data_IF_394760340822
#
_entry.id   IF_394760340822
#
_cell.length_a   1.000
_cell.length_b   1.000
_cell.length_c   1.000
_cell.angle_alpha   90.00
_cell.angle_beta   90.00
_cell.angle_gamma   90.00
#
_symmetry.space_group_name_H-M   'P 1'
#
loop_
_entity.id
_entity.type
_entity.pdbx_description
1 polymer ?
#
# COMPACT_ATOMS: atom_id res chain seq x y z
N UNK A 1 1.14 0.51 -22.15
CA UNK A 1 1.77 0.46 -20.41
C UNK A 1 2.76 -0.73 -19.94
N UNK A 2 3.75 -0.87 -19.18
CA UNK A 2 4.55 -1.96 -18.78
C UNK A 2 3.74 -2.80 -17.85
N UNK A 3 4.08 -3.96 -17.60
CA UNK A 3 3.69 -4.53 -16.86
C UNK A 3 4.85 -4.75 -15.21
N UNK A 4 4.85 -4.93 -13.80
CA UNK A 4 5.50 -5.20 -12.51
C UNK A 4 5.19 -6.43 -12.76
N UNK A 5 6.41 -6.97 -13.59
CA UNK A 5 6.70 -8.55 -13.73
C UNK A 5 7.07 -8.99 -12.18
N UNK A 6 6.26 -10.08 -12.16
CA UNK A 6 6.33 -10.97 -10.99
C UNK A 6 5.72 -10.38 -9.18
N UNK A 7 4.99 -9.33 -9.57
CA UNK A 7 4.18 -8.45 -9.08
C UNK A 7 2.82 -8.39 -9.11
N UNK A 8 1.69 -9.15 -10.12
CA UNK A 8 0.77 -9.00 -10.69
C UNK A 8 -0.83 -9.30 -9.33
N UNK A 9 -0.05 -10.33 -8.02
CA UNK A 9 -0.79 -10.54 -7.30
C UNK A 9 -0.48 -10.87 -6.07
N UNK A 10 -0.57 -9.91 -5.12
CA UNK A 10 0.19 -9.39 -3.84
C UNK A 10 -0.57 -9.61 -2.92
N UNK A 11 -0.14 -9.83 -1.63
CA UNK A 11 -1.05 -9.46 0.03
C UNK A 11 -0.42 -8.79 0.93
N UNK A 12 -0.29 -7.85 1.65
CA UNK A 12 0.28 -7.13 2.53
C UNK A 12 0.18 -7.86 3.60
N UNK A 13 1.27 -7.90 4.73
CA UNK A 13 1.87 -8.48 5.93
C UNK A 13 1.50 -7.57 6.77
N UNK A 14 0.58 -6.67 7.26
CA UNK A 14 0.48 -5.36 8.35
C UNK A 14 -0.04 -6.24 9.07
N UNK A 15 0.47 -5.35 10.04
CA UNK A 15 0.29 -5.98 11.40
C UNK A 15 1.17 -7.12 12.11
N UNK A 16 2.62 -7.23 11.03
CA UNK A 16 3.59 -7.95 11.83
C UNK A 16 4.72 -7.02 12.36
N UNK A 17 5.68 -6.04 11.19
CA UNK A 17 6.78 -5.52 11.89
C UNK A 17 6.53 -4.30 11.35
N UNK A 18 5.09 -3.68 11.09
CA UNK A 18 4.26 -2.34 11.01
C UNK A 18 3.08 -2.19 11.59
N UNK A 19 2.41 -1.23 12.02
CA UNK A 19 1.26 -1.39 12.75
C UNK A 19 0.83 -1.94 13.83
N UNK A 20 2.09 -2.64 14.54
CA UNK A 20 1.46 -3.46 15.98
C UNK A 20 1.57 -2.74 16.81
N UNK A 21 0.80 -3.18 17.95
CA UNK A 21 0.27 -2.14 19.27
C UNK A 21 1.29 -2.16 20.10
N UNK A 22 2.48 -2.88 20.30
CA UNK A 22 3.46 -2.96 21.22
C UNK A 22 4.63 -3.44 20.56
N UNK A 23 5.95 -2.79 20.67
CA UNK A 23 7.29 -3.62 20.39
C UNK A 23 7.53 -4.65 20.95
N UNK A 24 6.74 -6.26 20.72
CA UNK A 24 6.97 -7.62 20.94
C UNK A 24 8.08 -8.41 20.06
N UNK A 25 8.61 -8.51 21.05
CA UNK A 25 9.95 -9.81 19.99
C UNK A 25 8.96 -11.06 19.74
N UNK A 26 8.15 -11.50 20.43
CA UNK A 26 7.44 -12.72 20.59
C UNK A 26 5.97 -12.73 19.30
N UNK A 27 5.78 -11.52 19.33
CA UNK A 27 5.02 -11.01 18.21
C UNK A 27 5.36 -10.89 16.66
N UNK A 28 6.79 -10.31 16.94
CA UNK A 28 7.35 -10.45 15.63
C UNK A 28 8.23 -11.80 15.39
N UNK A 29 8.41 -12.71 16.12
CA UNK A 29 8.47 -14.05 15.68
C UNK A 29 7.72 -15.08 14.77
N UNK A 30 6.55 -14.82 15.55
CA UNK A 30 5.22 -15.46 15.43
C UNK A 30 3.71 -15.06 14.53
N UNK A 31 3.74 -13.98 14.19
CA UNK A 31 2.69 -13.44 13.74
C UNK A 31 2.80 -13.96 12.40
N UNK A 32 4.32 -13.47 11.61
CA UNK A 32 4.13 -14.45 10.27
C UNK A 32 5.60 -14.96 10.10
N UNK A 33 4.99 -16.07 9.31
CA UNK A 33 5.98 -17.51 9.69
C UNK A 33 6.09 -18.37 8.07
N UNK A 34 7.19 -18.82 8.73
CA UNK A 34 7.76 -19.81 6.83
C UNK A 34 6.23 -20.19 6.55
N UNK A 35 5.15 -20.92 7.52
CA UNK A 35 4.12 -21.52 6.91
C UNK A 35 2.60 -20.74 6.17
N UNK A 36 2.98 -19.20 6.71
CA UNK A 36 2.01 -18.00 6.59
C UNK A 36 2.51 -18.00 4.90
N UNK A 37 3.90 -17.74 4.52
CA UNK A 37 4.65 -17.52 3.52
C UNK A 37 4.26 -18.56 2.29
N UNK A 38 4.52 -19.90 2.81
CA UNK A 38 3.91 -21.31 2.08
C UNK A 38 2.65 -21.04 1.78
N UNK A 39 2.08 -20.66 2.41
CA UNK A 39 0.24 -20.77 2.25
C UNK A 39 -0.28 -20.13 1.32
N UNK A 40 -0.15 -18.58 1.71
CA UNK A 40 0.34 -17.39 -0.01
C UNK A 40 0.42 -18.10 -1.00
N UNK A 41 1.74 -18.60 -1.00
CA UNK A 41 1.60 -19.42 -2.40
C UNK A 41 1.16 -20.02 -2.66
N UNK A 42 0.72 -21.21 -2.32
CA UNK A 42 -0.57 -22.32 -2.26
C UNK A 42 -1.83 -21.40 -2.77
N UNK A 43 -1.93 -20.47 -3.01
CA UNK A 43 -3.41 -19.63 -3.08
C UNK A 43 -3.16 -18.94 -4.57
N UNK A 44 -2.01 -18.97 -4.87
CA UNK A 44 -1.74 -18.54 -6.16
C UNK A 44 -1.58 -17.02 -6.76
N UNK A 45 -1.02 -16.03 -5.06
CA UNK A 45 0.00 -15.32 -5.47
C UNK A 45 1.19 -15.28 -5.30
N UNK A 46 1.89 -14.22 -6.24
CA UNK A 46 3.62 -14.06 -6.48
C UNK A 46 3.73 -13.18 -6.34
N UNK A 47 3.59 -12.47 -4.79
CA UNK A 47 4.29 -11.41 -4.03
C UNK A 47 3.82 -11.38 -2.97
N UNK A 48 4.85 -10.94 -1.54
CA UNK A 48 4.19 -10.30 -0.43
C UNK A 48 4.81 -8.92 -0.62
N UNK A 49 4.04 -7.94 -0.37
CA UNK A 49 4.10 -6.33 0.00
C UNK A 49 4.45 -6.24 2.04
N UNK A 50 5.43 -6.04 2.35
CA UNK A 50 6.17 -6.19 3.66
C UNK A 50 6.35 -4.75 4.30
N UNK A 51 5.46 -4.36 4.93
CA UNK A 51 5.48 -3.17 5.60
C UNK A 51 6.36 -3.50 6.64
N UNK A 52 7.38 -2.30 6.68
CA UNK A 52 8.16 -2.07 8.19
C UNK A 52 8.12 -0.55 8.65
N UNK A 53 8.23 -0.59 9.99
CA UNK A 53 8.00 1.23 10.47
C UNK A 53 10.06 0.93 11.02
N UNK A 54 10.42 2.08 10.92
CA UNK A 54 11.80 2.49 11.26
C UNK A 54 12.05 1.87 12.34
N UNK A 55 11.41 1.90 13.70
CA UNK A 55 11.73 1.20 14.94
C UNK A 55 12.30 -0.18 15.13
N UNK A 56 11.74 -0.59 13.90
CA UNK A 56 11.95 -2.25 14.15
C UNK A 56 13.65 -2.57 13.37
N UNK A 57 13.83 -1.23 12.46
CA UNK A 57 14.95 -1.54 11.63
C UNK A 57 16.63 -0.45 12.58
N UNK A 58 15.92 0.66 13.42
CA UNK A 58 16.42 1.21 13.81
C UNK A 58 16.52 1.50 15.39
N UNK A 59 17.39 2.30 15.79
CA UNK A 59 17.05 2.58 17.31
C UNK A 59 16.71 4.15 17.10
N UNK A 60 16.78 4.51 18.22
CA UNK A 60 16.30 6.15 18.45
C UNK A 60 17.83 6.72 17.92
N UNK A 61 19.07 6.31 18.01
CA UNK A 61 19.88 6.92 17.61
C UNK A 61 20.47 6.52 16.58
N UNK A 62 19.28 5.75 15.69
CA UNK A 62 19.83 5.59 14.34
C UNK A 62 20.91 4.45 14.19
N UNK A 63 20.82 3.68 15.10
CA UNK A 63 21.79 2.56 14.83
C UNK A 63 21.25 1.12 14.23
N UNK A 64 21.51 0.30 13.56
CA UNK A 64 20.84 -0.95 13.09
C UNK A 64 20.53 -1.80 14.33
N UNK A 65 19.18 -2.21 14.08
CA UNK A 65 18.72 -3.39 14.77
C UNK A 65 18.51 -4.99 14.07
N UNK A 66 19.83 -5.46 14.41
CA UNK A 66 20.18 -6.51 13.39
C UNK A 66 18.98 -7.29 13.35
N UNK A 67 17.80 -7.86 14.67
CA UNK A 67 17.15 -8.52 14.05
C UNK A 67 15.74 -8.10 13.60
N UNK A 68 15.70 -6.97 13.78
CA UNK A 68 14.66 -6.03 12.45
C UNK A 68 15.07 -6.64 10.92
N UNK A 69 16.33 -6.34 10.60
CA UNK A 69 16.81 -6.89 8.90
C UNK A 69 16.74 -8.78 9.05
N UNK A 70 16.99 -9.19 10.08
CA UNK A 70 16.77 -10.37 10.01
C UNK A 70 14.86 -11.15 9.94
N UNK A 71 13.90 -10.12 10.46
CA UNK A 71 12.85 -10.60 9.32
C UNK A 71 12.67 -10.41 8.12
N UNK A 72 12.77 -9.08 7.68
CA UNK A 72 13.46 -8.87 6.37
C UNK A 72 14.03 -9.82 5.32
N UNK A 73 15.03 -10.61 6.17
CA UNK A 73 15.84 -11.79 5.62
C UNK A 73 14.99 -12.99 5.35
N UNK A 74 14.55 -13.37 6.69
CA UNK A 74 14.05 -14.55 6.76
C UNK A 74 12.45 -14.36 5.48
N UNK A 75 11.89 -13.15 5.56
CA UNK A 75 10.75 -13.24 4.40
C UNK A 75 11.30 -13.32 3.51
N UNK A 76 12.41 -12.63 2.80
CA UNK A 76 12.97 -12.95 1.76
C UNK A 76 13.45 -14.31 1.08
N UNK A 77 13.72 -14.99 2.39
CA UNK A 77 14.32 -16.47 1.92
C UNK A 77 12.84 -17.34 2.13
N UNK A 78 11.83 -17.10 2.57
CA UNK A 78 11.01 -18.33 2.60
C UNK A 78 10.18 -17.29 1.27
N UNK A 79 9.69 -16.22 1.02
CA UNK A 79 9.69 -16.05 -0.33
C UNK A 79 10.20 -16.74 -1.40
N UNK A 80 11.54 -17.08 -1.35
CA UNK A 80 12.35 -17.46 -2.39
C UNK A 80 11.95 -19.09 -2.59
N UNK A 81 11.83 -19.49 -1.60
CA UNK A 81 11.78 -20.66 -1.09
C UNK A 81 10.44 -21.34 -2.25
N UNK A 82 9.55 -20.92 -1.99
CA UNK A 82 8.01 -20.65 -2.50
C UNK A 82 7.43 -20.14 -3.51
N UNK A 83 8.61 -19.67 -4.26
CA UNK A 83 8.22 -18.72 -5.54
C UNK A 83 7.83 -17.54 -5.69
N UNK A 84 7.79 -17.04 -4.42
CA UNK A 84 7.28 -15.03 -4.37
C UNK A 84 8.49 -14.29 -4.33
N UNK A 85 7.98 -13.03 -5.16
CA UNK A 85 9.00 -11.75 -4.79
C UNK A 85 8.64 -11.14 -3.31
N UNK A 86 8.96 -10.51 -3.35
CA UNK A 86 9.33 -9.58 -1.63
C UNK A 86 9.03 -7.71 -1.98
N UNK A 87 7.85 -6.65 -1.86
CA UNK A 87 8.39 -5.45 -2.24
C UNK A 87 8.12 -5.10 -0.70
N UNK A 88 9.64 -4.48 -0.35
CA UNK A 88 9.60 -3.71 1.57
C UNK A 88 9.13 -2.25 1.02
N UNK A 89 8.50 -2.35 2.01
CA UNK A 89 7.73 -0.74 2.23
C UNK A 89 7.69 -0.35 3.48
N UNK A 90 8.95 1.27 3.74
CA UNK A 90 8.73 1.96 4.61
C UNK A 90 7.62 2.53 5.02
N UNK A 91 7.29 2.18 6.18
CA UNK A 91 5.82 2.41 6.68
C UNK A 91 5.56 3.50 7.25
N UNK A 92 6.26 3.36 8.09
CA UNK A 92 6.79 4.80 8.81
C UNK A 92 8.24 5.10 8.64
N UNK A 93 8.54 6.79 9.29
CA UNK A 93 10.09 6.83 9.26
C UNK A 93 10.34 7.83 10.43
N UNK A 94 11.22 7.92 10.32
CA UNK A 94 11.94 8.46 12.14
C UNK A 94 11.32 10.09 11.54
N UNK A 95 10.61 10.75 12.60
CA UNK A 95 9.69 11.87 12.09
C UNK A 95 8.48 11.98 11.27
N UNK A 96 8.27 10.99 10.61
CA UNK A 96 6.63 10.95 10.03
C UNK A 96 6.27 9.70 10.30
N UNK A 97 4.61 9.81 10.18
CA UNK A 97 3.80 8.68 10.29
C UNK A 97 1.97 9.24 9.44
N UNK A 98 1.73 8.30 8.91
CA UNK A 98 0.81 8.95 8.07
C UNK A 98 -0.22 8.31 9.17
N UNK A 99 -0.12 7.73 10.27
CA UNK A 99 -1.09 6.98 11.35
C UNK A 99 -2.25 7.95 12.18
N UNK A 100 -3.35 8.12 11.37
CA UNK A 100 -4.31 9.16 12.29
C UNK A 100 -4.69 9.35 13.44
N UNK A 101 -4.18 7.97 14.09
CA UNK A 101 -4.23 8.42 15.94
C UNK A 101 -2.73 9.02 16.26
N UNK A 102 -1.78 9.12 15.74
CA UNK A 102 -0.66 9.69 16.27
C UNK A 102 -0.85 11.45 15.61
N UNK A 103 -1.69 12.03 17.05
CA UNK A 103 -2.31 13.27 16.62
C UNK A 103 -1.12 14.36 16.80
N UNK A 104 -0.14 14.45 18.21
CA UNK A 104 0.92 15.26 18.14
C UNK A 104 1.64 15.23 17.35
N UNK A 105 1.89 14.44 15.95
CA UNK A 105 2.89 14.64 15.31
C UNK A 105 3.04 15.89 14.83
N UNK A 106 4.00 16.44 14.12
CA UNK A 106 4.32 17.30 12.70
C UNK A 106 4.54 16.72 12.10
N UNK A 107 3.95 16.19 10.93
CA UNK A 107 3.95 15.69 9.59
C UNK A 107 4.82 16.43 8.51
N UNK A 108 4.32 17.90 8.78
CA UNK A 108 5.16 18.52 7.93
C UNK A 108 6.58 18.38 7.78
N UNK A 109 6.95 18.25 8.98
CA UNK A 109 8.43 18.33 9.39
C UNK A 109 9.31 17.94 8.69
N UNK A 110 8.79 16.57 8.41
CA UNK A 110 9.89 15.56 7.51
C UNK A 110 10.31 15.84 6.26
N UNK A 111 9.65 16.50 5.84
CA UNK A 111 9.36 17.28 3.96
C UNK A 111 10.49 18.48 4.03
N UNK A 112 10.81 19.29 4.94
CA UNK A 112 11.33 20.26 4.97
C UNK A 112 12.83 20.25 6.10
N UNK A 113 12.84 19.30 6.68
CA UNK A 113 14.07 18.98 7.63
C UNK A 113 15.01 18.13 7.28
N UNK A 114 16.09 18.81 6.53
CA UNK A 114 17.28 17.56 6.42
C UNK A 114 17.83 16.80 6.96
N UNK A 115 18.11 17.04 9.00
CA UNK A 115 18.39 16.16 9.48
C UNK A 115 17.14 14.89 9.35
N UNK A 116 15.92 14.80 9.26
CA UNK A 116 15.31 14.08 9.11
C UNK A 116 15.56 12.99 7.68
N UNK A 117 15.67 13.76 6.99
CA UNK A 117 15.61 13.39 5.66
C UNK A 117 16.90 12.87 5.53
N UNK A 118 18.04 12.82 5.78
CA UNK A 118 18.97 12.35 6.11
C UNK A 118 19.25 10.81 6.77
N UNK A 119 18.62 11.00 7.58
CA UNK A 119 18.07 9.66 8.30
C UNK A 119 17.48 8.63 7.64
N UNK A 120 16.16 9.24 7.14
CA UNK A 120 15.65 8.32 5.83
C UNK A 120 16.39 7.87 4.93
N UNK A 121 17.37 8.87 4.25
CA UNK A 121 18.33 7.97 3.32
C UNK A 121 19.37 7.49 3.70
N UNK A 122 20.33 7.39 5.31
CA UNK A 122 20.74 6.48 5.93
C UNK A 122 20.14 4.92 5.82
N UNK A 123 18.88 5.36 6.42
CA UNK A 123 18.25 4.08 6.45
C UNK A 123 18.19 3.29 4.97
N UNK A 124 17.33 3.99 4.12
CA UNK A 124 17.46 3.28 2.87
C UNK A 124 18.88 2.56 2.29
N UNK A 125 19.91 3.68 2.45
CA UNK A 125 21.15 2.74 2.15
C UNK A 125 21.55 1.27 2.80
N UNK A 126 21.09 1.07 3.33
CA UNK A 126 21.49 -0.34 4.56
C UNK A 126 20.28 -1.09 3.77
N UNK A 127 19.00 -0.95 4.21
CA UNK A 127 17.90 -1.42 2.87
C UNK A 127 18.79 -2.45 1.86
N UNK A 128 18.86 -1.17 1.18
CA UNK A 128 19.13 -1.50 -0.39
C UNK A 128 20.50 -2.35 -0.58
N UNK A 129 21.56 -1.47 0.15
CA UNK A 129 22.84 -2.57 1.05
C UNK A 129 22.51 -4.50 0.89
N UNK A 130 21.69 -4.68 1.82
CA UNK A 130 21.27 -5.68 1.93
C UNK A 130 20.44 -7.14 1.46
N UNK A 131 20.09 -6.02 0.45
CA UNK A 131 18.65 -6.64 -0.66
C UNK A 131 19.49 -6.19 -2.29
N UNK A 132 20.68 -5.71 -2.48
CA UNK A 132 21.10 -5.49 -4.00
C UNK A 132 21.44 -6.72 -4.64
N UNK A 133 21.46 -7.81 -4.24
CA UNK A 133 21.95 -8.92 -4.91
C UNK A 133 21.12 -10.03 -5.10
N UNK A 134 19.54 -9.44 -4.66
CA UNK A 134 18.30 -10.11 -5.22
C UNK A 134 17.37 -9.01 -6.49
N UNK A 135 17.74 -8.50 -7.28
CA UNK A 135 17.17 -7.56 -7.93
C UNK A 135 15.85 -8.05 -8.63
N UNK A 136 15.76 -9.19 -9.21
CA UNK A 136 14.87 -9.99 -9.54
C UNK A 136 13.53 -10.47 -8.39
N UNK A 137 13.68 -10.62 -7.52
CA UNK A 137 12.95 -10.93 -6.04
C UNK A 137 12.62 -9.93 -5.12
N UNK A 138 13.36 -8.95 -5.14
CA UNK A 138 13.12 -7.88 -4.23
C UNK A 138 13.20 -6.32 -4.41
N UNK A 139 11.49 -5.53 -4.37
CA UNK A 139 11.95 -4.34 -5.32
C UNK A 139 11.51 -3.25 -3.96
N UNK A 140 11.65 -1.99 -3.59
CA UNK A 140 11.89 -0.91 -2.82
C UNK A 140 10.43 0.01 -2.95
N UNK A 141 9.69 0.43 -1.93
CA UNK A 141 8.65 1.63 -1.96
C UNK A 141 9.07 2.62 -1.04
N UNK A 142 9.54 3.63 -0.93
CA UNK A 142 10.38 4.36 -0.18
C UNK A 142 9.83 4.93 1.22
N UNK A 143 8.31 5.04 1.12
CA UNK A 143 7.33 5.75 1.85
C UNK A 143 6.21 5.08 1.34
N UNK A 144 5.36 4.66 2.27
CA UNK A 144 3.75 4.49 2.50
C UNK A 144 2.49 5.42 1.80
N UNK A 145 2.54 5.84 2.59
CA UNK A 145 1.37 7.25 2.61
C UNK A 145 1.63 8.62 3.10
N UNK A 146 2.22 9.01 1.71
CA UNK A 146 2.32 10.57 2.15
C UNK A 146 1.01 11.38 2.37
N UNK A 147 -0.03 11.69 3.57
CA UNK A 147 -0.81 12.24 3.44
C UNK A 147 -1.34 13.43 3.06
N UNK A 148 -0.28 14.19 3.29
CA UNK A 148 -0.22 16.15 3.21
C UNK A 148 0.10 15.69 1.60
N UNK A 149 -1.51 16.68 0.89
CA UNK A 149 -1.55 17.31 -0.13
C UNK A 149 -0.38 18.38 -0.60
N UNK A 150 -0.22 19.53 0.06
CA UNK A 150 0.32 20.41 -0.01
C UNK A 150 2.23 20.44 0.16
N UNK A 151 2.44 18.96 0.50
CA UNK A 151 4.13 18.86 0.49
C UNK A 151 4.43 18.02 -1.00
N UNK A 152 3.49 17.82 -1.78
CA UNK A 152 3.63 16.82 -3.56
C UNK A 152 5.00 17.61 -3.61
N UNK A 153 5.51 18.47 -3.65
CA UNK A 153 6.42 19.30 -4.65
C UNK A 153 7.97 18.85 -3.70
N UNK A 154 7.87 19.01 -2.51
CA UNK A 154 8.81 18.81 -1.76
C UNK A 154 9.17 17.03 -1.69
N UNK A 155 7.73 16.21 -1.62
CA UNK A 155 8.12 14.77 -1.72
C UNK A 155 8.71 14.56 -3.23
N UNK A 156 8.10 14.76 -4.25
CA UNK A 156 8.81 14.59 -5.94
C UNK A 156 10.14 15.03 -5.95
N UNK A 157 10.98 15.74 -4.59
CA UNK A 157 12.03 16.08 -4.46
C UNK A 157 12.88 15.37 -3.64
N UNK A 158 12.47 14.62 -2.58
CA UNK A 158 12.74 13.53 -1.82
C UNK A 158 12.83 12.12 -2.72
N UNK A 159 11.77 11.98 -3.52
CA UNK A 159 11.84 10.61 -4.49
C UNK A 159 13.05 10.56 -5.59
N UNK A 160 13.36 11.94 -6.08
CA UNK A 160 14.31 11.87 -7.02
C UNK A 160 15.75 11.50 -6.61
N UNK A 161 16.18 12.45 -5.00
CA UNK A 161 17.25 12.02 -4.45
C UNK A 161 17.32 10.39 -3.83
N UNK A 162 15.94 9.88 -3.45
CA UNK A 162 15.77 8.44 -3.20
C UNK A 162 16.03 7.48 -4.55
N UNK A 163 15.54 8.25 -5.94
CA UNK A 163 15.92 6.75 -6.78
C UNK A 163 17.21 7.02 -7.18
N UNK A 164 18.10 8.34 -7.12
CA UNK A 164 19.37 8.19 -7.33
C UNK A 164 20.32 7.77 -6.24
N UNK A 165 20.09 7.61 -5.12
CA UNK A 165 20.55 6.45 -4.06
C UNK A 165 20.31 5.34 -4.15
N UNK A 166 19.10 4.55 -4.40
CA UNK A 166 18.76 3.26 -5.10
C UNK A 166 19.38 2.99 -6.12
N UNK A 167 19.58 3.72 -6.88
CA UNK A 167 19.99 3.39 -8.38
C UNK A 167 21.89 3.21 -8.43
N UNK A 168 22.27 3.90 -7.35
CA UNK A 168 23.56 4.00 -7.11
C UNK A 168 24.15 2.26 -6.10
N UNK A 169 23.53 1.83 -5.69
CA UNK A 169 23.38 0.68 -4.71
C UNK A 169 22.98 -0.95 -5.43
N UNK A 170 21.83 -0.79 -5.66
CA UNK A 170 20.77 -1.38 -6.47
C UNK A 170 20.37 -1.24 -7.72
N UNK A 171 21.11 -1.25 -8.83
CA UNK A 171 21.04 -0.59 -10.38
C UNK A 171 19.87 -1.09 -10.76
N UNK A 172 19.64 -2.42 -10.68
CA UNK A 172 18.82 -3.29 -11.45
C UNK A 172 17.26 -3.71 -10.40
N UNK A 173 16.87 -3.29 -9.38
CA UNK A 173 16.24 -2.98 -8.38
C UNK A 173 15.02 -2.52 -9.24
N UNK A 174 13.50 -3.21 -8.50
CA UNK A 174 12.53 -2.13 -9.07
C UNK A 174 12.50 -1.37 -8.11
N UNK A 175 11.72 0.03 -8.14
CA UNK A 175 11.72 1.08 -7.21
C UNK A 175 10.44 1.19 -7.07
N UNK A 176 8.97 1.37 -5.86
CA UNK A 176 7.69 1.95 -6.38
C UNK A 176 7.20 2.97 -5.83
N UNK A 177 6.89 3.70 -6.24
CA UNK A 177 6.87 5.41 -5.87
C UNK A 177 5.02 5.57 -5.88
N UNK A 178 4.69 6.20 -4.94
CA UNK A 178 3.76 6.58 -4.44
C UNK A 178 3.42 7.98 -4.79
N UNK A 179 2.51 8.77 -5.05
CA UNK A 179 2.14 10.06 -4.97
C UNK A 179 1.48 10.85 -3.09
N UNK A 180 0.78 12.00 -2.94
CA UNK A 180 0.41 12.67 -1.47
C UNK A 180 -0.68 11.87 -2.00
N UNK A 181 -1.44 12.62 -0.38
CA UNK A 181 -2.72 12.39 -0.31
C UNK A 181 -3.35 11.12 -0.27
N UNK A 182 -2.60 10.23 0.70
CA UNK A 182 -2.68 9.08 0.84
C UNK A 182 -2.62 7.49 0.00
N UNK A 183 -1.72 8.34 -0.75
CA UNK A 183 -1.26 7.54 -1.96
C UNK A 183 -2.52 7.31 -3.03
N UNK A 184 -2.98 8.27 -3.51
CA UNK A 184 -4.49 8.45 -4.02
C UNK A 184 -4.32 8.61 -5.58
N UNK A 185 -5.20 7.74 -6.03
CA UNK A 185 -4.68 7.36 -7.19
C UNK A 185 -4.58 8.64 -8.36
N UNK A 186 -5.53 9.71 -8.11
CA UNK A 186 -5.65 11.03 -8.82
C UNK A 186 -3.94 11.55 -8.63
N UNK A 187 -3.03 11.24 -7.36
CA UNK A 187 -1.99 11.60 -7.39
C UNK A 187 -0.66 11.33 -8.07
N UNK A 188 -0.98 10.02 -8.42
CA UNK A 188 -0.16 9.32 -9.92
C UNK A 188 0.31 10.68 -10.96
N UNK A 189 -0.73 11.57 -11.22
CA UNK A 189 -0.63 11.99 -12.52
C UNK A 189 0.25 13.71 -12.07
N UNK A 190 0.47 13.37 -10.98
CA UNK A 190 1.42 14.41 -10.49
C UNK A 190 2.72 14.10 -9.76
N UNK A 191 3.29 13.07 -10.33
CA UNK A 191 4.52 12.70 -10.03
C UNK A 191 5.11 13.03 -11.17
N UNK A 192 7.06 13.64 -10.68
CA UNK A 192 7.73 14.13 -11.16
C UNK A 192 9.19 13.97 -10.88
N UNK A 193 8.80 12.87 -11.22
CA UNK A 193 10.42 11.92 -10.91
C UNK A 193 11.36 11.36 -11.70
N UNK A 194 12.81 11.47 -11.89
CA UNK A 194 13.10 10.52 -13.05
C UNK A 194 12.76 9.01 -13.15
N UNK A 195 12.54 8.74 -14.41
CA UNK A 195 12.21 7.48 -14.76
C UNK A 195 13.00 6.31 -15.62
N UNK A 196 12.68 5.61 -15.55
CA UNK A 196 13.63 4.70 -16.03
C UNK A 196 12.75 2.91 -16.25
N UNK A 197 12.95 2.36 -17.09
CA UNK A 197 12.69 0.85 -16.74
C UNK A 197 12.19 0.26 -15.77
N UNK A 198 12.70 0.36 -14.73
CA UNK A 198 12.96 -0.22 -13.54
C UNK A 198 12.10 0.73 -12.08
N UNK A 199 11.30 1.80 -12.68
CA UNK A 199 10.33 2.83 -12.05
C UNK A 199 8.88 2.17 -12.12
N UNK A 200 8.26 2.36 -10.96
CA UNK A 200 6.63 1.83 -10.69
C UNK A 200 5.99 2.84 -10.15
N UNK A 201 5.18 3.24 -10.73
CA UNK A 201 3.93 3.95 -10.34
C UNK A 201 3.30 2.83 -9.32
N UNK A 202 2.89 3.73 -8.04
CA UNK A 202 1.77 2.93 -6.86
C UNK A 202 1.11 3.81 -6.75
N UNK A 203 -0.55 3.16 -6.21
CA UNK A 203 -1.67 3.96 -5.88
C UNK A 203 -2.04 3.12 -4.40
N UNK A 204 -2.94 3.83 -3.77
CA UNK A 204 -3.76 2.89 -3.19
C UNK A 204 -5.19 3.21 -3.15
N UNK A 205 -6.26 2.26 -3.05
CA UNK A 205 -7.61 2.20 -3.50
C UNK A 205 -8.40 1.50 -2.87
N UNK A 206 -9.21 2.65 -2.11
CA UNK A 206 -10.06 2.22 -1.06
C UNK A 206 -11.69 2.62 -1.28
N UNK A 207 -11.73 3.38 -2.64
CA UNK A 207 -13.47 3.83 -3.22
C UNK A 207 -14.41 3.45 -3.20
N UNK A 208 -15.45 3.38 -2.98
CA UNK A 208 -15.42 4.62 -2.17
C UNK A 208 -15.57 4.47 -0.87
N UNK A 209 -14.51 4.86 0.13
CA UNK A 209 -14.32 5.29 1.67
C UNK A 209 -14.91 4.51 2.79
N UNK A 210 -16.38 5.64 2.37
CA UNK A 210 -17.67 5.48 3.19
C UNK A 210 -18.08 4.01 3.20
N UNK A 211 -17.96 3.06 1.96
CA UNK A 211 -18.30 1.70 2.33
C UNK A 211 -16.97 0.66 2.60
N UNK A 212 -15.87 0.79 1.94
CA UNK A 212 -14.49 0.02 2.58
C UNK A 212 -14.03 0.22 3.69
N UNK A 213 -14.43 1.33 4.46
CA UNK A 213 -13.80 1.79 6.08
C UNK A 213 -14.77 2.43 6.76
N UNK A 214 -16.14 1.20 6.38
CA UNK A 214 -17.76 1.43 7.17
C UNK A 214 -17.79 1.19 8.96
N UNK A 215 -17.63 1.89 9.89
CA UNK A 215 -17.23 2.01 10.96
C UNK A 215 -15.74 1.38 11.60
N UNK A 216 -14.52 2.04 10.51
CA UNK A 216 -13.45 1.97 11.32
C UNK A 216 -13.39 2.90 12.33
N UNK A 217 -12.81 2.71 13.52
CA UNK A 217 -12.96 3.60 14.78
C UNK A 217 -10.96 4.47 14.55
N UNK A 218 -10.40 4.33 13.52
CA UNK A 218 -9.58 5.56 13.46
C UNK A 218 -9.91 6.52 12.99
N UNK A 219 -10.81 6.41 12.15
CA UNK A 219 -11.38 7.57 11.87
C UNK A 219 -12.39 7.98 12.16
N UNK A 220 -12.22 9.09 13.09
CA UNK A 220 -12.97 10.08 14.14
C UNK A 220 -14.48 10.85 13.76
N UNK A 221 -14.48 11.08 12.35
CA UNK A 221 -15.83 11.62 11.74
C UNK A 221 -17.22 10.07 11.80
N UNK A 222 -16.28 8.87 11.62
CA UNK A 222 -16.82 7.61 10.99
C UNK A 222 -17.68 6.80 12.51
N UNK A 223 -19.20 7.01 12.33
CA UNK A 223 -20.03 6.28 13.24
C UNK A 223 -19.55 4.68 13.02
N UNK A 224 -18.98 4.09 14.14
CA UNK A 224 -18.81 3.16 14.67
C UNK A 224 -20.12 1.83 14.15
N UNK A 225 -21.52 1.85 14.31
CA UNK A 225 -22.53 1.41 13.84
C UNK A 225 -22.58 1.74 12.24
N UNK A 226 -22.27 2.14 11.85
CA UNK A 226 -22.41 2.86 10.50
C UNK A 226 -22.30 1.93 9.62
N UNK A 227 -22.78 1.47 8.69
CA UNK A 227 -23.34 0.10 8.05
C UNK A 227 -23.92 0.80 6.38
N UNK A 228 -23.34 0.40 5.59
CA UNK A 228 -23.63 0.53 3.77
C UNK A 228 -23.13 -0.34 2.94
N UNK A 229 -24.06 -0.79 1.68
CA UNK A 229 -24.00 -2.03 1.14
C UNK A 229 -23.02 -1.78 -0.49
N UNK A 230 -23.00 -2.65 -0.84
CA UNK A 230 -22.44 -2.48 -2.71
C UNK A 230 -22.91 -3.20 -3.70
N UNK A 231 -23.26 -2.96 -4.75
CA UNK A 231 -23.04 -1.78 -4.90
C UNK A 231 -24.32 -0.94 -4.38
N UNK A 232 -24.20 0.66 -5.11
CA UNK A 232 -25.38 1.56 -4.50
C UNK A 232 -24.50 2.53 -5.89
N UNK A 233 -25.77 3.62 -6.11
CA UNK A 233 -25.05 5.06 -6.92
C UNK A 233 -23.91 5.66 -6.43
N UNK A 234 -23.33 6.38 -7.42
CA UNK A 234 -22.40 7.10 -7.22
C UNK A 234 -22.95 8.33 -6.17
N UNK A 235 -23.74 8.79 -6.40
CA UNK A 235 -24.79 9.46 -5.73
C UNK A 235 -24.83 9.55 -4.04
N UNK A 236 -25.41 8.21 -4.02
CA UNK A 236 -25.85 7.59 -2.90
C UNK A 236 -24.40 7.52 -1.60
N UNK A 237 -23.58 7.39 -2.38
CA UNK A 237 -21.85 7.30 -1.36
C UNK A 237 -21.41 8.68 -1.11
N UNK A 238 -21.56 9.62 -2.43
CA UNK A 238 -21.36 10.97 -2.17
C UNK A 238 -22.18 11.53 -1.09
N UNK A 239 -23.12 11.57 -1.35
CA UNK A 239 -24.03 12.01 0.24
C UNK A 239 -23.78 11.52 1.18
N UNK A 240 -23.53 10.20 1.39
CA UNK A 240 -23.23 9.60 2.92
C UNK A 240 -21.96 9.80 3.41
N UNK A 241 -20.85 10.35 2.25
CA UNK A 241 -19.47 11.10 2.71
C UNK A 241 -19.87 12.41 3.27
N UNK A 242 -20.60 12.80 2.39
CA UNK A 242 -20.80 14.26 2.77
C UNK A 242 -21.51 14.37 4.42
N UNK A 243 -22.04 12.94 4.97
CA UNK A 243 -22.76 13.61 6.23
C UNK A 243 -22.06 13.14 6.97
N UNK A 244 -20.46 12.78 6.64
CA UNK A 244 -20.07 11.86 7.69
C UNK A 244 -18.94 12.54 8.11
N UNK A 245 -18.12 13.38 6.75
CA UNK A 245 -16.81 14.09 6.51
C UNK A 245 -17.44 15.46 6.52
N UNK A 246 -18.40 15.84 6.44
CA UNK A 246 -19.79 17.61 6.53
C UNK A 246 -18.42 18.23 5.31
N UNK A 247 -17.98 18.14 5.08
CA UNK A 247 -16.79 19.24 4.17
C UNK A 247 -16.42 18.98 2.56
N UNK A 248 -15.76 17.97 2.21
CA UNK A 248 -15.72 17.81 0.71
C UNK A 248 -16.25 16.73 -0.02
N UNK A 249 -16.39 17.26 -1.35
CA UNK A 249 -16.70 16.54 -2.44
C UNK A 249 -15.35 15.42 -2.41
N UNK A 250 -15.86 14.44 -1.69
CA UNK A 250 -14.72 13.06 -1.31
C UNK A 250 -13.79 13.09 -2.86
N UNK A 251 -12.60 13.20 -2.63
CA UNK A 251 -12.03 13.86 -4.21
C UNK A 251 -11.77 12.48 -5.58
N UNK A 252 -12.57 11.80 -4.82
CA UNK A 252 -12.86 10.47 -6.06
C UNK A 252 -14.31 10.12 -6.57
N UNK A 253 -14.96 11.24 -6.22
CA UNK A 253 -16.00 10.78 -7.10
C UNK A 253 -15.94 11.83 -8.33
N UNK A 254 -16.00 11.13 -9.45
CA UNK A 254 -15.23 11.85 -10.89
C UNK A 254 -16.98 12.36 -11.25
N UNK A 255 -17.13 13.45 -11.80
CA UNK A 255 -18.13 13.51 -12.74
C UNK A 255 -18.06 12.40 -14.19
N UNK A 256 -19.53 12.89 -13.89
CA UNK A 256 -19.92 11.46 -14.97
C UNK A 256 -20.14 9.57 -14.94
N UNK A 257 -19.86 9.87 -13.75
CA UNK A 257 -19.95 8.31 -13.35
C UNK A 257 -21.14 8.24 -12.44
N UNK A 258 -21.99 7.74 -12.71
CA UNK A 258 -23.74 7.85 -12.17
C UNK A 258 -23.36 6.31 -11.09
N UNK A 259 -22.95 5.42 -11.77
CA UNK A 259 -23.54 4.08 -10.68
C UNK A 259 -21.85 3.04 -10.36
N UNK A 260 -22.28 2.51 -9.18
CA UNK A 260 -20.64 1.91 -8.79
C UNK A 260 -20.78 0.39 -9.81
N UNK A 261 -19.32 -0.02 -10.23
CA UNK A 261 -19.04 -1.25 -10.47
C UNK A 261 -17.82 -0.51 -11.36
N UNK A 262 -17.05 -2.37 -12.31
CA UNK A 262 -16.28 -2.07 -13.08
C UNK A 262 -15.72 -0.89 -13.56
N UNK A 263 -16.39 -0.01 -14.57
CA UNK A 263 -17.04 1.41 -15.07
C UNK A 263 -16.02 2.15 -14.22
N UNK A 264 -16.90 2.27 -12.75
CA UNK A 264 -15.87 3.22 -12.18
C UNK A 264 -14.27 3.66 -11.83
N UNK A 265 -14.30 1.98 -11.13
CA UNK A 265 -12.74 1.95 -11.57
C UNK A 265 -11.56 2.08 -12.51
N UNK A 266 -12.48 1.72 -13.63
CA UNK A 266 -11.65 2.17 -14.94
C UNK A 266 -11.47 3.38 -15.20
N UNK A 267 -12.60 4.17 -14.69
CA UNK A 267 -12.70 5.76 -14.22
C UNK A 267 -11.70 6.79 -13.25
N UNK A 268 -11.70 5.88 -12.36
CA UNK A 268 -10.87 6.49 -11.31
C UNK A 268 -9.17 6.36 -11.93
N UNK A 269 -9.10 5.23 -12.72
CA UNK A 269 -7.71 4.85 -13.04
C UNK A 269 -7.01 5.35 -13.97
N UNK A 270 -8.37 6.30 -14.83
CA UNK A 270 -7.88 6.89 -16.40
C UNK A 270 -6.65 8.18 -15.42
N UNK A 271 -6.59 8.91 -14.98
CA UNK A 271 -5.61 9.77 -15.10
C UNK A 271 -3.39 8.98 -14.64
N UNK A 272 -4.33 8.03 -13.95
CA UNK A 272 -3.15 7.31 -13.11
C UNK A 272 -2.58 6.36 -14.94
N UNK A 273 -3.36 5.94 -15.28
CA UNK A 273 -3.09 4.95 -16.59
C UNK A 273 -2.19 6.14 -17.75
N UNK A 274 -2.79 7.29 -18.11
CA UNK A 274 -2.48 8.16 -19.04
C UNK A 274 -0.84 8.72 -18.59
N UNK A 275 -0.92 8.95 -17.53
CA UNK A 275 1.02 9.02 -16.84
C UNK A 275 1.48 7.87 -17.57
N UNK A 276 1.39 6.78 -16.48
CA UNK A 276 2.02 5.64 -16.82
C UNK A 276 2.30 5.33 -17.90
N UNK A 277 1.28 5.68 -18.76
CA UNK A 277 1.22 5.18 -20.72
C UNK A 277 2.35 6.05 -20.96
N UNK A 278 2.16 7.74 -20.71
CA UNK A 278 3.48 8.64 -21.33
C UNK A 278 4.61 8.12 -21.00
N UNK A 279 5.14 7.85 -19.21
CA UNK A 279 6.41 7.91 -19.02
C UNK A 279 6.67 6.07 -19.11
N UNK A 280 5.54 5.03 -20.42
CA UNK A 280 6.39 3.91 -20.39
C UNK A 280 6.82 2.95 -19.42
N UNK A 281 5.79 2.90 -18.04
CA UNK A 281 6.02 2.58 -16.96
C UNK A 281 5.13 1.81 -16.39
N UNK A 282 5.10 0.54 -15.45
CA UNK A 282 4.10 0.04 -14.80
C UNK A 282 3.76 0.66 -13.87
N UNK A 283 1.94 0.09 -13.52
CA UNK A 283 1.15 0.88 -12.53
C UNK A 283 0.74 -0.11 -11.48
N UNK A 284 0.76 -0.29 -10.33
CA UNK A 284 0.68 -0.99 -9.02
C UNK A 284 -0.43 -0.46 -8.28
N UNK A 285 -1.03 -1.02 -7.36
CA UNK A 285 -1.86 -0.63 -6.38
C UNK A 285 -1.73 -1.40 -5.24
N UNK A 286 -0.95 -0.68 -4.77
CA UNK A 286 0.22 -1.21 -3.11
C UNK A 286 -1.09 -1.48 -1.80
N UNK A 287 -1.87 -1.17 -2.02
CA UNK A 287 -3.51 -1.38 -0.89
C UNK A 287 -4.57 -1.31 -1.95
N UNK A 288 -5.39 -2.61 -1.52
CA UNK A 288 -6.72 -1.88 -1.74
C UNK A 288 -7.48 -3.67 -0.82
N UNK A 289 -8.95 -2.74 -0.34
CA UNK A 289 -9.81 -4.01 0.26
C UNK A 289 -10.73 -3.28 1.20
N UNK A 290 -11.65 -4.37 1.79
CA UNK A 290 -12.67 -3.87 2.46
C UNK A 290 -12.71 -4.07 3.93
N UNK A 291 -13.42 -3.26 4.58
CA UNK A 291 -13.04 -3.44 6.57
C UNK A 291 -14.29 -4.94 6.20
N UNK A 292 -13.93 -5.36 7.57
CA UNK A 292 -14.86 -6.81 8.35
C UNK A 292 -15.94 -6.74 8.51
N UNK A 293 -16.41 -5.26 8.86
CA UNK A 293 -17.49 -4.90 9.49
C UNK A 293 -19.08 -4.90 7.74
N UNK A 294 -18.03 -4.76 6.61
CA UNK A 294 -18.96 -4.88 5.69
C UNK A 294 -19.94 -6.21 5.60
N UNK A 295 -21.06 -6.44 4.66
CA UNK A 295 -21.44 -7.65 4.44
C UNK A 295 -20.22 -8.44 3.49
N UNK A 296 -20.54 -9.64 3.69
CA UNK A 296 -19.87 -10.62 2.54
C UNK A 296 -20.04 -10.46 1.02
N UNK A 297 -21.36 -10.39 0.64
CA UNK A 297 -21.85 -10.21 -0.48
C UNK A 297 -21.64 -8.57 -1.10
N UNK A 298 -21.48 -7.68 -0.31
CA UNK A 298 -21.11 -6.38 -0.60
C UNK A 298 -19.64 -6.17 -1.10
N UNK A 299 -18.70 -7.33 -0.05
CA UNK A 299 -17.50 -7.31 0.22
C UNK A 299 -16.83 -7.70 -1.79
N UNK A 300 -17.43 -9.12 -1.68
CA UNK A 300 -17.03 -9.79 -2.98
C UNK A 300 -17.16 -9.23 -3.90
N UNK A 301 -18.59 -8.23 -4.19
CA UNK A 301 -18.94 -7.48 -5.35
C UNK A 301 -17.83 -6.46 -5.72
N UNK A 302 -17.71 -5.63 -4.78
CA UNK A 302 -16.43 -4.89 -4.70
C UNK A 302 -14.88 -5.19 -5.10
N UNK A 303 -15.07 -6.52 -4.75
CA UNK A 303 -13.44 -7.32 -4.79
C UNK A 303 -13.54 -7.84 -6.38
N UNK A 304 -14.83 -8.00 -6.65
CA UNK A 304 -14.71 -8.65 -8.54
C UNK A 304 -14.64 -7.13 -9.33
N UNK A 305 -15.22 -6.47 -9.21
CA UNK A 305 -15.09 -4.89 -9.92
C UNK A 305 -14.02 -4.57 -10.05
N UNK A 306 -13.39 -4.46 -8.77
CA UNK A 306 -12.03 -3.71 -8.98
C UNK A 306 -10.52 -4.85 -9.81
N UNK A 307 -10.56 -5.86 -9.44
CA UNK A 307 -10.16 -6.96 -10.34
C UNK A 307 -10.63 -6.87 -11.82
N UNK A 308 -11.77 -7.12 -12.20
CA UNK A 308 -11.92 -6.87 -13.29
C UNK A 308 -10.95 -5.61 -14.10
N UNK A 309 -11.06 -4.17 -13.46
CA UNK A 309 -10.24 -3.24 -13.84
C UNK A 309 -8.72 -3.45 -13.74
N UNK A 310 -8.87 -3.74 -12.79
CA UNK A 310 -6.85 -4.33 -12.87
C UNK A 310 -6.52 -5.76 -13.45
N UNK A 311 -7.46 -6.51 -13.83
CA UNK A 311 -7.10 -7.04 -15.55
C UNK A 311 -7.29 -6.88 -16.20
N UNK A 312 -8.14 -5.94 -16.46
CA UNK A 312 -8.08 -5.09 -18.13
C UNK A 312 -6.80 -4.47 -18.38
N UNK A 313 -6.20 -3.57 -17.43
CA UNK A 313 -5.26 -2.31 -17.81
C UNK A 313 -4.03 -3.42 -17.29
N UNK A 314 -3.83 -4.18 -16.67
CA UNK A 314 -2.52 -5.06 -16.46
C UNK A 314 -1.89 -4.24 -15.02
N UNK A 315 -2.53 -3.65 -14.11
CA UNK A 315 -1.77 -3.13 -13.17
C UNK A 315 -1.75 -4.87 -12.21
N UNK A 316 -0.73 -4.43 -11.63
CA UNK A 316 -0.34 -5.65 -10.52
C UNK A 316 -0.88 -4.73 -8.89
N UNK A 317 -0.84 -5.58 -8.23
CA UNK A 317 -1.82 -5.18 -6.79
C UNK A 317 -1.21 -5.98 -5.87
N UNK A 318 -1.75 -5.64 -4.70
CA UNK A 318 -2.12 -6.19 -3.26
C UNK A 318 -2.79 -6.44 -2.12
N UNK A 319 -3.87 -7.08 -1.94
CA UNK A 319 -4.56 -6.90 -1.23
C UNK A 319 -4.05 -6.77 0.05
N UNK A 320 -4.96 -5.61 1.06
CA UNK A 320 -4.84 -5.26 2.20
C UNK A 320 -5.67 -6.07 3.04
N UNK A 321 -5.89 -7.23 3.70
CA UNK A 321 -4.63 -7.82 4.36
C UNK A 321 -4.15 -8.88 4.13
N UNK A 322 -3.31 -9.28 4.60
CA UNK A 322 -3.32 -11.55 5.07
C UNK A 322 -4.05 -11.43 6.26
N UNK A 323 -3.33 -11.48 7.32
CA UNK A 323 -4.75 -11.66 8.81
C UNK A 323 -4.70 -10.07 9.36
N UNK A 324 -5.48 -9.92 10.47
CA UNK A 324 -5.68 -9.58 11.17
C UNK A 324 -6.42 -7.55 10.77
N UNK A 325 -5.94 -7.12 11.49
CA UNK A 325 -6.13 -5.33 10.70
C UNK A 325 -7.48 -5.12 10.41
N UNK A 326 -8.23 -5.63 10.96
CA UNK A 326 -9.72 -5.59 10.13
C UNK A 326 -10.04 -6.10 8.54
N UNK A 327 -8.54 -6.36 7.74
CA UNK A 327 -9.06 -6.94 6.58
C UNK A 327 -8.73 -7.82 6.26
N UNK A 328 -8.15 -9.25 7.12
CA UNK A 328 -7.89 -10.06 7.07
C UNK A 328 -8.25 -11.41 6.07
N UNK A 329 -7.45 -11.67 5.04
CA UNK A 329 -7.86 -12.69 4.12
C UNK A 329 -8.67 -14.27 4.87
N UNK A 330 -7.03 -14.36 5.81
CA UNK A 330 -7.21 -15.55 6.19
C UNK A 330 -8.16 -15.34 8.03
N UNK A 331 -8.99 -14.53 8.03
CA UNK A 331 -9.74 -14.45 9.48
C UNK A 331 -11.41 -14.84 8.88
N UNK A 332 -11.99 -15.01 9.55
CA UNK A 332 -13.22 -15.50 10.20
C UNK A 332 -14.15 -15.03 8.94
N UNK A 333 -14.04 -13.70 9.21
CA UNK A 333 -14.81 -12.60 8.62
C UNK A 333 -14.91 -12.75 6.90
N UNK A 334 -13.94 -13.47 6.20
CA UNK A 334 -13.38 -13.28 5.23
C UNK A 334 -13.97 -14.65 4.69
N UNK A 335 -13.72 -16.03 5.75
CA UNK A 335 -14.26 -17.59 5.08
C UNK A 335 -15.03 -17.66 3.99
N UNK A 336 -15.83 -17.33 4.50
CA UNK A 336 -16.92 -17.65 3.49
C UNK A 336 -16.97 -17.07 1.91
N UNK A 337 -16.07 -16.14 1.88
CA UNK A 337 -15.89 -15.50 0.53
C UNK A 337 -14.70 -15.83 0.03
N UNK A 338 -14.00 -16.39 0.41
CA UNK A 338 -11.95 -16.60 0.12
C UNK A 338 -12.00 -17.55 -1.19
N UNK A 339 -12.94 -18.38 -1.26
CA UNK A 339 -12.58 -19.65 -2.48
C UNK A 339 -12.74 -18.40 -3.96
N UNK A 340 -14.13 -17.91 -3.30
CA UNK A 340 -14.93 -16.89 -4.66
C UNK A 340 -13.76 -15.38 -5.01
N UNK A 341 -12.76 -14.85 -4.14
CA UNK A 341 -12.08 -14.32 -4.09
C UNK A 341 -10.65 -14.87 -4.53
N UNK A 342 -10.06 -15.84 -4.72
CA UNK A 342 -9.52 -16.59 -5.23
C UNK A 342 -9.52 -17.35 -6.11
N UNK A 343 -10.54 -17.49 -6.92
CA UNK A 343 -10.97 -17.15 -8.58
C UNK A 343 -11.26 -16.48 -9.33
N UNK A 344 -11.43 -15.00 -8.67
CA UNK A 344 -11.17 -13.61 -9.64
C UNK A 344 -9.74 -13.25 -9.08
N UNK A 345 -8.86 -13.78 -8.08
CA UNK A 345 -7.90 -13.13 -8.08
C UNK A 345 -6.84 -13.48 -9.67
#
# INVERSE_FOLDING_TARGET
MKRFEGFQKGVNLGGWISQFAEYDIEHFNTFITEKDIAYIASLGFDHVRVPVDYNVLEDEAGNEIESGFGYLEHCRSWCGKYGLNMLIDLHECYGYSFDPLKKDMDRRKFFYDDDLQARFFRLWRKIAERFKDYPSQVAFEPLNEVVLFEVRDAWNGILAKYIKLIRSIAPESYIVVGGVFYNSVMTVAWLDVPVDSKIVYNFHCYEPGVFTHQGAYWQEQMPLDFRIGYPRSVEEYRKKHKEIYRDTDGAVFMDGVTEMGEGFFERIFEPALKKAEQDGIALYCGEYGVIDKADNDSKIRWLEDIHSAFKKFGIGRALWNYKEKDFGLVDASFESIKQRFIEVL
#
